data_IF_061192059540
#
_entry.id   IF_061192059540
#
_cell.length_a   1.000
_cell.length_b   1.000
_cell.length_c   1.000
_cell.angle_alpha   90.00
_cell.angle_beta   90.00
_cell.angle_gamma   90.00
#
_symmetry.space_group_name_H-M   'P 1'
#
loop_
_entity.id
_entity.type
_entity.pdbx_description
1 polymer ?
#
# COMPACT_ATOMS: atom_id res chain seq x y z
N UNK A 1 -2.37 16.83 2.25
CA UNK A 1 -1.88 15.32 2.55
C UNK A 1 -2.31 15.12 3.77
N UNK A 2 -2.53 13.56 3.33
CA UNK A 2 -3.54 13.06 4.45
C UNK A 2 -2.70 12.85 5.91
N UNK A 3 -2.35 13.28 6.46
CA UNK A 3 -1.74 12.99 8.11
C UNK A 3 -1.57 10.98 8.33
N UNK A 4 -2.80 10.65 8.05
CA UNK A 4 -2.81 9.08 8.19
C UNK A 4 -2.23 8.33 7.37
N UNK A 5 -1.82 8.91 6.30
CA UNK A 5 -1.21 8.10 4.82
C UNK A 5 0.56 7.55 5.48
N UNK A 6 1.19 9.23 5.81
CA UNK A 6 2.05 8.64 7.15
C UNK A 6 2.41 7.95 8.26
N UNK A 7 1.46 7.94 9.43
CA UNK A 7 1.12 7.06 10.42
C UNK A 7 1.34 5.82 9.70
N UNK A 8 0.28 5.22 8.49
CA UNK A 8 0.28 3.67 8.39
C UNK A 8 1.66 3.49 7.40
N UNK A 9 2.23 4.48 7.03
CA UNK A 9 3.91 3.94 6.14
C UNK A 9 4.38 3.72 7.46
N UNK A 10 4.88 4.82 8.19
CA UNK A 10 5.71 4.54 9.66
C UNK A 10 5.68 3.36 10.44
N UNK A 11 3.80 3.15 10.89
CA UNK A 11 3.54 1.87 11.63
C UNK A 11 3.75 0.31 11.15
N UNK A 12 3.73 0.81 9.38
CA UNK A 12 4.29 -0.83 8.33
C UNK A 12 6.10 -1.15 8.13
N UNK A 13 6.88 0.18 8.54
CA UNK A 13 8.28 0.38 8.48
C UNK A 13 8.55 -0.27 10.21
N UNK A 14 7.92 -0.11 11.03
CA UNK A 14 8.01 -0.56 12.42
C UNK A 14 8.22 -2.37 12.30
N UNK A 15 7.38 -3.21 11.73
CA UNK A 15 6.73 -3.92 10.94
C UNK A 15 7.96 -4.81 10.36
N UNK A 16 8.80 -6.13 10.22
CA UNK A 16 9.20 -6.52 9.75
C UNK A 16 8.81 -7.69 8.81
N UNK A 17 7.91 -7.03 7.93
CA UNK A 17 7.44 -7.79 6.75
C UNK A 17 7.90 -8.72 5.74
N UNK A 18 8.02 -9.74 5.52
CA UNK A 18 8.89 -10.65 4.96
C UNK A 18 7.60 -10.44 3.51
N UNK A 19 8.15 -10.76 2.38
CA UNK A 19 7.43 -10.83 1.45
C UNK A 19 6.97 -11.73 1.25
N UNK A 20 4.94 -11.70 0.83
CA UNK A 20 4.17 -12.46 0.90
C UNK A 20 3.16 -12.97 2.30
N UNK A 21 3.06 -11.74 3.00
CA UNK A 21 3.05 -11.28 4.25
C UNK A 21 1.21 -10.45 4.36
N UNK A 22 0.61 -11.63 3.34
CA UNK A 22 -0.84 -10.61 2.99
C UNK A 22 -1.78 -10.37 3.87
N UNK A 23 -1.52 -11.35 4.98
CA UNK A 23 -2.62 -10.96 6.26
C UNK A 23 -2.00 -9.27 7.21
N UNK A 24 -0.53 -9.80 7.19
CA UNK A 24 -0.10 -8.10 7.75
C UNK A 24 -0.67 -7.08 7.21
N UNK A 25 -0.30 -6.87 5.91
CA UNK A 25 -1.19 -5.91 4.69
C UNK A 25 -2.21 -5.89 5.21
N UNK A 26 -2.85 -6.50 5.27
CA UNK A 26 -4.93 -6.32 5.70
C UNK A 26 -4.72 -6.10 6.79
N UNK A 27 -3.99 -6.46 7.85
CA UNK A 27 -4.51 -5.95 9.28
C UNK A 27 -3.59 -4.56 9.56
N UNK A 28 -3.26 -3.97 9.01
CA UNK A 28 -2.50 -2.88 8.87
C UNK A 28 -3.45 -1.95 8.41
N UNK A 29 -4.16 -2.11 7.20
CA UNK A 29 -5.21 -1.76 6.39
C UNK A 29 -6.65 -1.32 6.97
N UNK A 30 -6.49 -2.83 7.83
CA UNK A 30 -7.99 -2.79 8.65
C UNK A 30 -7.60 -1.74 9.96
N UNK A 31 -6.57 -1.61 10.72
CA UNK A 31 -6.25 -0.85 11.93
C UNK A 31 -6.60 0.33 11.52
N UNK A 32 -5.88 0.78 10.39
CA UNK A 32 -5.96 2.22 10.10
C UNK A 32 -7.09 2.43 9.50
N UNK A 33 -8.12 2.29 9.89
CA UNK A 33 -9.80 2.82 9.10
C UNK A 33 -9.68 3.24 7.78
N UNK A 34 -8.78 2.65 7.16
CA UNK A 34 -8.31 3.13 5.40
C UNK A 34 -9.80 2.96 4.94
N UNK A 35 -10.60 3.79 4.34
CA UNK A 35 -12.12 3.69 3.49
C UNK A 35 -10.99 3.48 1.99
N UNK A 36 -12.26 2.31 1.27
CA UNK A 36 -11.92 2.30 0.22
C UNK A 36 -11.58 3.56 -1.13
N UNK A 37 -12.26 4.15 -0.75
CA UNK A 37 -12.41 5.47 -1.70
C UNK A 37 -11.25 6.57 -1.73
N UNK A 38 -10.36 6.30 0.09
CA UNK A 38 -9.18 6.28 0.28
C UNK A 38 -7.89 5.72 -0.46
N UNK A 39 -8.22 4.58 -0.70
CA UNK A 39 -6.92 3.42 -1.34
C UNK A 39 -6.30 4.63 -2.37
N UNK A 40 -6.81 4.81 -3.41
CA UNK A 40 -6.41 6.08 -4.35
C UNK A 40 -5.52 6.76 -3.99
N UNK A 41 -6.16 7.54 -3.09
CA UNK A 41 -5.55 8.56 -2.91
C UNK A 41 -3.99 8.35 -2.00
N UNK A 42 -4.06 7.25 -1.39
CA UNK A 42 -3.20 6.47 -0.84
C UNK A 42 -2.00 5.75 -1.74
N UNK A 43 -2.53 4.77 -2.56
CA UNK A 43 -1.25 4.14 -3.60
C UNK A 43 -0.36 5.44 -4.45
N UNK A 44 -1.32 6.32 -4.38
CA UNK A 44 -0.47 8.35 -4.88
C UNK A 44 0.93 8.23 -4.07
N UNK A 45 0.36 8.28 -3.00
CA UNK A 45 1.33 8.84 -1.99
C UNK A 45 2.28 7.76 -1.58
N UNK A 46 2.34 6.73 -1.76
CA UNK A 46 3.04 5.18 -1.92
C UNK A 46 3.73 5.49 -3.16
N UNK A 47 3.15 5.96 -4.38
CA UNK A 47 4.17 5.84 -5.43
C UNK A 47 5.30 6.63 -5.02
N UNK A 48 4.75 8.40 -5.03
CA UNK A 48 5.47 9.16 -4.31
C UNK A 48 6.43 8.92 -3.21
N UNK A 49 6.73 8.86 -2.46
CA UNK A 49 6.56 8.16 -1.65
C UNK A 49 8.24 6.97 -1.75
N UNK A 50 7.95 6.67 -2.50
CA UNK A 50 8.54 5.18 -2.59
C UNK A 50 9.51 5.65 -4.03
N UNK A 51 9.17 6.76 -4.75
CA UNK A 51 10.03 7.57 -5.84
C UNK A 51 11.10 8.31 -4.95
N UNK A 52 10.77 8.93 -3.51
CA UNK A 52 11.54 9.86 -2.79
C UNK A 52 12.71 8.86 -2.35
N UNK A 53 12.15 7.45 -1.52
CA UNK A 53 13.00 7.05 -0.58
C UNK A 53 13.38 5.92 -1.21
N UNK A 54 13.21 4.93 -2.21
CA UNK A 54 13.35 4.11 -3.08
C UNK A 54 13.29 2.93 -1.86
N UNK A 55 12.79 3.20 -1.10
CA UNK A 55 12.36 1.91 0.28
C UNK A 55 11.75 0.38 0.02
N UNK A 56 12.16 -0.19 0.31
CA UNK A 56 11.33 -1.71 -0.35
C UNK A 56 10.11 -1.85 0.62
N UNK A 57 10.07 -1.30 1.57
CA UNK A 57 8.67 -1.87 2.10
C UNK A 57 7.81 -0.47 1.94
N UNK A 58 8.57 0.20 1.47
CA UNK A 58 6.36 1.52 0.84
C UNK A 58 6.22 0.44 -0.66
N UNK A 59 7.23 -0.10 -1.16
CA UNK A 59 7.33 -1.06 -2.73
C UNK A 59 5.86 -2.24 -1.96
N UNK A 60 6.28 -2.63 -1.17
CA UNK A 60 5.59 -4.01 -0.57
C UNK A 60 4.05 -3.48 -0.30
N UNK A 61 3.92 -2.15 0.30
CA UNK A 61 2.73 -1.65 1.16
C UNK A 61 2.27 -1.27 0.03
N UNK A 62 2.48 -0.93 -0.92
CA UNK A 62 1.95 -0.38 -2.59
C UNK A 62 1.24 -1.60 -3.18
N UNK A 63 2.20 -2.93 -3.22
CA UNK A 63 2.01 -4.11 -3.98
C UNK A 63 0.35 -4.67 -2.91
N UNK A 64 0.54 -4.38 -1.47
CA UNK A 64 -0.97 -5.69 -1.42
C UNK A 64 -2.07 -4.10 -1.21
N UNK A 65 -1.62 -2.85 -1.25
CA UNK A 65 -3.25 -2.29 -1.82
C UNK A 65 -3.47 -2.20 -3.24
N UNK A 66 -2.36 -2.75 -4.46
CA UNK A 66 -2.90 -3.35 -5.38
C UNK A 66 -3.65 -4.35 -5.72
N UNK A 67 -3.18 -5.59 -4.44
CA UNK A 67 -3.76 -6.94 -4.59
C UNK A 67 -5.46 -6.69 -3.82
N UNK A 68 -5.43 -6.05 -2.86
CA UNK A 68 -7.40 -5.47 -2.30
C UNK A 68 -8.11 -4.98 -3.72
N UNK A 69 -7.41 -3.41 -4.47
CA UNK A 69 -8.08 -3.49 -5.66
C UNK A 69 -8.28 -4.59 -6.79
N UNK A 70 -7.25 -5.40 -7.13
CA UNK A 70 -7.33 -6.40 -7.89
C UNK A 70 -8.38 -7.63 -7.49
N UNK A 71 -8.64 -8.17 -6.48
CA UNK A 71 -9.48 -9.03 -5.33
C UNK A 71 -10.77 -8.28 -5.71
N UNK A 72 -11.05 -6.92 -5.52
CA UNK A 72 -12.19 -6.47 -5.49
C UNK A 72 -13.10 -6.45 -6.92
N UNK A 73 -12.32 -6.60 -8.02
CA UNK A 73 -12.98 -6.29 -9.52
C UNK A 73 -13.12 -4.73 -9.80
N UNK A 74 -13.20 -3.75 -8.98
CA UNK A 74 -13.20 -2.66 -9.00
C UNK A 74 -12.22 -1.88 -9.91
N UNK A 75 -13.02 -1.50 -11.59
CA UNK A 75 -12.23 -0.72 -12.41
C UNK A 75 -10.88 0.05 -12.22
N UNK A 76 -10.50 -0.23 -10.82
CA UNK A 76 -8.85 0.17 -10.66
C UNK A 76 -8.10 -0.08 -11.77
N UNK A 77 -7.27 0.56 -12.44
CA UNK A 77 -6.34 0.71 -13.24
C UNK A 77 -5.04 0.94 -12.38
N UNK A 78 -4.96 -0.27 -11.61
CA UNK A 78 -3.14 -0.30 -11.08
C UNK A 78 -2.21 0.79 -11.71
N UNK A 79 -1.99 1.79 -11.19
CA UNK A 79 -1.28 3.36 -11.79
C UNK A 79 0.51 2.77 -11.46
N UNK A 80 0.78 1.54 -10.70
CA UNK A 80 2.19 1.10 -10.49
C UNK A 80 2.52 -0.23 -11.07
N UNK A 81 3.12 -0.49 -12.01
CA UNK A 81 3.31 -1.74 -12.01
C UNK A 81 4.32 -2.12 -11.01
N UNK A 82 4.22 -2.93 -10.32
CA UNK A 82 5.06 -3.44 -9.12
C UNK A 82 5.65 -4.58 -9.86
N UNK A 83 7.19 -5.18 -9.98
CA UNK A 83 7.90 -5.74 -10.19
C UNK A 83 7.14 -7.29 -9.80
N UNK A 84 6.28 -7.45 -8.83
CA UNK A 84 5.50 -8.68 -8.47
C UNK A 84 4.29 -8.96 -8.99
N UNK A 85 4.04 -7.67 -9.98
CA UNK A 85 2.39 -7.79 -10.59
C UNK A 85 3.16 -8.30 -11.76
N UNK A 86 2.22 -9.61 -13.15
CA UNK A 86 2.78 -9.60 -14.00
C UNK A 86 1.40 -9.47 -15.03
#
# INVERSE_FOLDING_TARGET
>A
MNPKFQTIVDEFKKHNVIFGDDELIHDILEKSDISIDELPEFATFLAEEYERTKDDKVEQLQYGINFIFETRREGYKVNYRSKYIN
#
